data_IF_109447203159
#
_entry.id   IF_109447203159
#
_cell.length_a   1.000
_cell.length_b   1.000
_cell.length_c   1.000
_cell.angle_alpha   90.00
_cell.angle_beta   90.00
_cell.angle_gamma   90.00
#
_symmetry.space_group_name_H-M   'P 1'
#
loop_
_entity.id
_entity.type
_entity.pdbx_description
1 polymer ?
#
# COMPACT_ATOMS: atom_id res chain seq x y z
N UNK A 1 -10.55 -15.82 -17.01
CA UNK A 1 -10.86 -14.56 -18.25
C UNK A 1 -11.70 -13.51 -17.55
N UNK A 2 -13.13 -12.90 -18.23
CA UNK A 2 -14.08 -12.03 -17.30
C UNK A 2 -13.89 -11.98 -15.73
N UNK A 3 -13.86 -13.48 -14.72
CA UNK A 3 -13.74 -13.34 -13.52
C UNK A 3 -12.28 -12.63 -13.11
N UNK A 4 -11.46 -13.22 -13.48
CA UNK A 4 -10.07 -12.30 -13.67
C UNK A 4 -9.78 -11.24 -13.25
N UNK A 5 -10.09 -10.51 -14.65
CA UNK A 5 -10.46 -9.61 -14.92
C UNK A 5 -10.94 -8.78 -13.79
N UNK A 6 -12.62 -8.84 -13.30
CA UNK A 6 -12.89 -8.64 -12.63
C UNK A 6 -12.32 -8.77 -11.17
N UNK A 7 -11.53 -9.25 -10.71
CA UNK A 7 -11.07 -9.40 -9.46
C UNK A 7 -9.85 -8.40 -9.44
N UNK A 8 -8.89 -8.59 -10.71
CA UNK A 8 -7.59 -7.77 -10.71
C UNK A 8 -8.24 -6.38 -10.61
N UNK A 9 -9.70 -6.17 -11.29
CA UNK A 9 -10.21 -4.76 -10.71
C UNK A 9 -10.51 -4.00 -9.30
N UNK A 10 -11.34 -5.22 -8.93
CA UNK A 10 -11.62 -4.98 -7.50
C UNK A 10 -9.97 -4.31 -6.49
N UNK A 11 -9.63 -5.93 -6.73
CA UNK A 11 -7.83 -5.80 -5.93
C UNK A 11 -7.35 -4.48 -6.26
N UNK A 12 -6.80 -3.54 -7.40
CA UNK A 12 -6.42 -2.59 -7.65
C UNK A 12 -7.16 -1.05 -7.25
N UNK A 13 -8.52 -1.71 -6.87
CA UNK A 13 -9.15 -0.41 -6.21
C UNK A 13 -9.28 -0.45 -5.30
N UNK A 14 -8.79 -1.40 -4.44
CA UNK A 14 -8.98 -1.66 -3.09
C UNK A 14 -7.20 -1.32 -2.40
N UNK A 15 -6.45 -1.89 -3.17
CA UNK A 15 -4.91 -1.62 -2.71
C UNK A 15 -4.73 0.16 -2.93
N UNK A 16 -5.12 0.35 -4.03
CA UNK A 16 -5.46 2.13 -4.13
C UNK A 16 -5.90 2.72 -3.38
N UNK A 17 -6.81 2.43 -2.74
CA UNK A 17 -7.76 3.54 -1.81
C UNK A 17 -7.25 2.98 -0.37
N UNK A 18 -6.78 1.77 -0.22
CA UNK A 18 -5.92 2.00 1.19
C UNK A 18 -4.35 2.83 1.00
N UNK A 19 -3.55 2.13 0.29
CA UNK A 19 -2.21 2.92 -0.09
C UNK A 19 -1.95 4.09 0.18
N UNK A 20 -3.38 4.96 -0.87
CA UNK A 20 -3.77 6.20 -1.17
C UNK A 20 -4.27 7.40 -0.01
N UNK A 21 -4.92 6.46 1.27
CA UNK A 21 -5.57 7.49 1.84
C UNK A 21 -4.12 7.09 3.37
N UNK A 22 -3.50 5.87 3.46
CA UNK A 22 -2.52 6.01 4.31
C UNK A 22 -1.35 6.75 3.56
N UNK A 23 -0.82 6.93 3.13
CA UNK A 23 0.12 7.92 2.38
C UNK A 23 -0.30 9.48 2.75
N UNK A 24 -1.53 9.57 2.21
CA UNK A 24 -2.03 11.14 2.69
C UNK A 24 -2.11 11.29 3.95
N UNK A 25 -2.37 10.86 4.71
CA UNK A 25 -2.21 10.71 6.11
C UNK A 25 -0.72 10.69 6.53
N UNK A 26 0.60 9.93 5.96
CA UNK A 26 1.65 10.12 6.77
C UNK A 26 1.92 11.64 6.20
N UNK A 27 1.94 12.27 4.97
CA UNK A 27 1.99 13.32 4.56
C UNK A 27 1.67 14.40 5.04
N UNK A 28 0.08 14.54 5.89
CA UNK A 28 -0.44 15.33 6.97
C UNK A 28 0.68 15.74 7.70
N UNK A 29 0.93 14.11 8.53
CA UNK A 29 1.85 14.16 9.75
C UNK A 29 3.25 15.12 9.72
N UNK A 30 3.62 14.82 8.37
CA UNK A 30 5.14 15.13 7.74
C UNK A 30 4.84 15.22 6.50
N UNK A 31 5.07 16.36 5.33
CA UNK A 31 5.29 16.49 4.24
C UNK A 31 6.69 15.60 3.55
N UNK A 32 7.32 15.69 4.17
CA UNK A 32 8.86 14.57 3.72
C UNK A 32 8.83 13.61 4.48
N UNK A 33 7.56 13.09 4.73
CA UNK A 33 7.60 11.62 6.18
C UNK A 33 7.95 10.15 4.86
N UNK A 34 7.64 10.47 3.40
CA UNK A 34 7.43 9.31 2.92
C UNK A 34 7.42 10.22 1.19
N UNK A 35 8.48 9.03 0.40
CA UNK A 35 8.97 8.72 -1.29
C UNK A 35 7.65 7.96 -1.73
N UNK A 36 7.11 7.77 -2.66
CA UNK A 36 6.13 6.57 -3.40
C UNK A 36 6.46 7.21 -4.60
N UNK A 37 6.17 5.98 -5.43
CA UNK A 37 6.54 5.94 -6.77
C UNK A 37 5.65 4.90 -7.49
N UNK A 38 4.66 5.02 -8.29
CA UNK A 38 3.94 4.38 -9.38
C UNK A 38 4.06 4.12 -10.25
N UNK A 39 4.61 2.54 -10.53
CA UNK A 39 4.37 1.82 -11.70
C UNK A 39 3.47 0.93 -12.19
N UNK A 40 3.33 0.99 -13.76
CA UNK A 40 2.43 0.05 -14.20
C UNK A 40 1.56 -1.22 -13.11
N UNK A 41 2.50 -1.65 -12.41
CA UNK A 41 2.40 -3.47 -11.99
C UNK A 41 2.49 -3.23 -10.46
N UNK A 42 3.25 -2.01 -10.28
CA UNK A 42 4.03 -2.00 -8.74
C UNK A 42 3.90 -0.67 -8.45
N UNK A 43 4.01 -0.14 -7.10
CA UNK A 43 3.94 0.79 -5.99
C UNK A 43 5.61 0.55 -5.18
N UNK A 44 5.90 1.45 -5.12
CA UNK A 44 7.35 1.46 -3.97
C UNK A 44 6.85 2.48 -3.37
N UNK A 45 7.40 2.05 -1.99
CA UNK A 45 7.04 3.08 -0.76
C UNK A 45 8.53 2.67 -0.13
N UNK A 46 8.87 4.38 -0.39
CA UNK A 46 9.73 4.24 1.07
C UNK A 46 9.18 5.70 2.38
N UNK A 47 9.82 5.09 3.46
CA UNK A 47 9.48 5.49 4.33
C UNK A 47 10.84 6.85 5.07
N UNK A 48 10.93 7.99 4.96
CA UNK A 48 11.76 8.66 5.41
C UNK A 48 11.66 9.08 6.83
N UNK A 49 10.92 9.21 7.58
CA UNK A 49 10.09 9.29 8.60
C UNK A 49 10.26 8.19 9.86
N UNK A 50 10.84 8.58 11.33
CA UNK A 50 10.83 8.28 12.32
C UNK A 50 9.86 8.34 13.35
N UNK A 51 8.95 9.18 12.68
CA UNK A 51 7.66 9.28 13.81
C UNK A 51 6.65 8.12 13.77
N UNK A 52 6.38 7.78 15.30
CA UNK A 52 5.39 7.13 15.46
C UNK A 52 4.49 7.33 14.70
N UNK A 53 3.79 8.06 14.04
CA UNK A 53 2.12 8.86 13.77
C UNK A 53 2.64 7.55 12.36
N UNK A 54 3.43 8.06 11.82
CA UNK A 54 3.94 7.42 10.46
C UNK A 54 3.92 5.92 10.62
N UNK A 55 4.52 5.57 11.23
CA UNK A 55 5.03 4.51 11.51
C UNK A 55 4.29 3.42 11.49
N UNK A 56 3.10 3.72 12.63
CA UNK A 56 2.01 3.31 12.79
C UNK A 56 0.93 3.17 11.81
N UNK A 57 1.06 4.07 11.04
CA UNK A 57 -0.09 4.47 9.93
C UNK A 57 0.58 3.48 8.77
N UNK A 58 1.83 3.14 8.67
CA UNK A 58 2.46 2.28 7.73
C UNK A 58 2.04 1.63 8.49
N UNK A 59 2.39 1.08 8.80
CA UNK A 59 1.96 -0.53 9.87
C UNK A 59 0.75 -1.04 9.27
N UNK A 60 -0.21 0.00 9.62
CA UNK A 60 -1.94 -0.44 9.82
C UNK A 60 -1.62 -0.66 8.07
N UNK A 61 -1.64 -0.04 7.27
CA UNK A 61 -1.49 -0.51 5.26
C UNK A 61 -1.13 -1.70 5.42
N UNK A 62 0.06 -1.93 5.58
CA UNK A 62 0.66 -3.15 5.52
C UNK A 62 -0.02 -4.16 5.92
N UNK A 63 -0.91 -3.97 7.15
CA UNK A 63 -1.55 -5.00 7.62
C UNK A 63 -3.11 -5.15 7.01
N UNK A 64 -3.47 -4.20 6.60
CA UNK A 64 -4.84 -4.01 5.77
C UNK A 64 -4.34 -5.11 4.29
N UNK A 65 -3.13 -4.44 3.64
CA UNK A 65 -2.92 -5.17 2.36
C UNK A 65 -2.73 -6.62 2.51
N UNK A 66 -2.07 -7.00 3.20
CA UNK A 66 -1.76 -8.54 4.11
C UNK A 66 -3.55 -9.25 4.11
N UNK A 67 -4.10 -8.78 4.62
CA UNK A 67 -5.21 -8.96 4.85
C UNK A 67 -5.76 -9.38 3.48
N UNK A 68 -5.98 -8.35 2.21
CA UNK A 68 -6.46 -8.55 1.26
C UNK A 68 -5.94 -9.71 0.14
N UNK A 69 -4.57 -9.95 0.50
CA UNK A 69 -3.41 -10.28 -0.40
C UNK A 69 -3.85 -11.78 -0.15
N UNK A 70 -4.14 -12.06 1.31
CA UNK A 70 -4.57 -13.61 1.90
C UNK A 70 -6.08 -13.88 1.07
N UNK A 71 -6.84 -12.83 0.64
CA UNK A 71 -8.18 -13.07 0.35
C UNK A 71 -7.82 -13.25 -1.67
N UNK A 72 -7.04 -12.83 -1.94
CA UNK A 72 -6.75 -12.43 -3.74
C UNK A 72 -5.17 -12.62 -3.81
N UNK A 73 -4.75 -13.76 -3.30
CA UNK A 73 -3.25 -14.07 -3.46
C UNK A 73 -2.81 -14.35 -4.54
N UNK A 74 -3.45 -14.44 -5.37
CA UNK A 74 -2.74 -14.58 -7.40
C UNK A 74 -2.90 -13.11 -7.59
N UNK A 75 -3.18 -12.02 -7.45
CA UNK A 75 -3.12 -10.72 -7.40
C UNK A 75 -2.16 -9.92 -6.72
N UNK A 76 -1.63 -10.03 -5.34
CA UNK A 76 -1.43 -9.18 -4.80
C UNK A 76 0.17 -10.19 -4.22
N UNK A 77 1.01 -9.37 -4.28
CA UNK A 77 2.41 -9.47 -3.55
C UNK A 77 3.05 -8.42 -3.10
N UNK A 78 3.37 -8.59 -1.38
CA UNK A 78 3.37 -7.51 -0.85
C UNK A 78 5.76 -8.25 -0.17
N UNK A 79 6.16 -6.65 -0.66
CA UNK A 79 7.71 -7.24 -0.61
C UNK A 79 8.05 -5.97 0.56
N UNK A 80 8.83 -6.59 1.92
CA UNK A 80 8.82 -5.59 2.31
C UNK A 80 10.65 -5.69 2.37
N UNK A 81 11.02 -4.41 2.75
CA UNK A 81 12.27 -4.67 2.43
C UNK A 81 13.22 -3.60 3.71
N UNK A 82 13.96 -3.92 4.35
CA UNK A 82 14.43 -3.31 5.82
C UNK A 82 15.88 -2.54 5.05
N UNK A 83 16.42 -1.53 5.81
CA UNK A 83 17.45 -0.74 5.29
C UNK A 83 18.10 -0.97 6.54
#
# INVERSE_FOLDING_TARGET
ALYDDYGKDIVCASVSSIVITSINLCLRFDKDSIKYKKKTDKLAIEVLSSDEKVTLTIENMIMMLEELASTYKKNIKIIKEEK
#
